data_IF_169050865951
#
_entry.id   IF_169050865951
#
_cell.length_a   1.000
_cell.length_b   1.000
_cell.length_c   1.000
_cell.angle_alpha   90.00
_cell.angle_beta   90.00
_cell.angle_gamma   90.00
#
_symmetry.space_group_name_H-M   'P 1'
#
loop_
_entity.id
_entity.type
_entity.pdbx_description
1 polymer ?
#
# COMPACT_ATOMS: atom_id res chain seq x y z
N UNK A 1 38.25 -7.17 13.52
CA UNK A 1 39.18 -5.76 13.93
C UNK A 1 38.95 -4.87 12.95
N UNK A 2 39.57 -3.59 12.73
CA UNK A 2 39.30 -2.45 12.94
C UNK A 2 38.82 -1.43 12.28
N UNK A 3 38.37 -0.07 12.90
CA UNK A 3 37.89 0.64 12.48
C UNK A 3 38.73 2.05 11.49
N UNK A 4 38.70 2.56 10.68
CA UNK A 4 39.30 3.93 10.57
C UNK A 4 38.61 5.37 10.35
N UNK A 5 39.39 6.36 10.59
CA UNK A 5 38.76 7.79 10.84
C UNK A 5 39.41 8.70 9.97
N UNK A 6 38.38 9.76 9.41
CA UNK A 6 38.35 10.68 8.59
C UNK A 6 38.01 11.90 8.90
N UNK A 7 39.25 13.22 8.39
CA UNK A 7 39.01 14.47 8.35
C UNK A 7 38.37 15.20 7.61
N UNK A 8 37.99 16.39 7.99
CA UNK A 8 37.50 17.39 7.14
C UNK A 8 37.99 18.13 6.77
N UNK A 9 37.63 19.19 5.68
CA UNK A 9 38.44 20.45 5.53
C UNK A 9 37.22 21.59 4.90
N UNK A 10 37.26 22.75 5.07
CA UNK A 10 36.20 23.78 5.33
C UNK A 10 36.80 24.88 3.96
N UNK A 11 36.13 26.31 3.87
CA UNK A 11 35.32 27.14 4.18
C UNK A 11 35.07 27.59 3.27
N UNK A 12 33.41 28.53 2.92
CA UNK A 12 33.14 30.23 2.44
C UNK A 12 34.07 30.97 1.69
N UNK A 13 33.35 32.01 0.71
CA UNK A 13 31.89 32.69 1.68
C UNK A 13 31.05 33.37 0.53
N UNK A 14 30.09 34.07 0.48
CA UNK A 14 29.31 35.03 -0.26
C UNK A 14 28.79 36.16 0.37
N UNK A 15 29.03 37.18 -0.63
CA UNK A 15 29.49 38.72 -0.59
C UNK A 15 27.71 39.46 -0.04
N UNK A 16 27.68 40.52 0.90
CA UNK A 16 26.70 41.06 1.34
C UNK A 16 25.92 42.05 0.64
N UNK A 17 26.75 42.69 -0.45
CA UNK A 17 25.83 43.41 -1.50
C UNK A 17 24.80 43.17 -2.34
N UNK A 18 25.07 41.88 -2.78
CA UNK A 18 24.62 40.80 -3.97
C UNK A 18 22.72 40.74 -3.30
N UNK A 19 22.70 40.44 -1.68
CA UNK A 19 21.41 40.36 -0.85
C UNK A 19 19.97 41.29 -1.39
N UNK A 20 20.76 42.72 -0.97
CA UNK A 20 20.14 44.12 -0.96
C UNK A 20 19.62 44.25 -2.40
N UNK A 21 20.23 44.07 -3.65
CA UNK A 21 19.69 43.78 -4.89
C UNK A 21 18.49 43.36 -5.21
N UNK A 22 18.81 41.96 -5.30
CA UNK A 22 17.82 41.02 -5.01
C UNK A 22 16.30 41.40 -4.60
N UNK A 23 16.01 41.86 -3.01
CA UNK A 23 15.43 42.39 -2.36
C UNK A 23 14.53 43.53 -2.77
N UNK A 24 14.95 44.33 -4.31
CA UNK A 24 14.66 45.45 -4.39
C UNK A 24 14.96 46.42 -3.24
N UNK A 25 16.02 47.00 -2.40
CA UNK A 25 16.18 47.57 -1.94
C UNK A 25 17.13 49.01 -2.21
N UNK A 26 17.47 50.27 -1.60
CA UNK A 26 18.55 51.24 -1.79
C UNK A 26 19.72 50.97 -0.80
N UNK A 27 21.06 50.99 -1.47
CA UNK A 27 22.21 51.02 -0.34
C UNK A 27 22.85 52.07 0.10
N UNK A 28 22.21 53.03 -0.01
CA UNK A 28 23.28 54.81 0.42
C UNK A 28 23.78 54.02 2.03
N UNK A 29 25.18 54.62 2.07
CA UNK A 29 26.00 54.69 3.45
C UNK A 29 26.00 53.25 4.15
N UNK A 30 26.08 52.31 3.34
CA UNK A 30 26.24 50.47 4.19
C UNK A 30 25.44 50.10 4.98
N UNK A 31 23.86 50.27 4.98
CA UNK A 31 22.88 50.25 5.18
C UNK A 31 21.61 49.78 4.32
N UNK A 32 20.77 48.53 4.55
CA UNK A 32 19.86 48.43 3.29
C UNK A 32 18.58 49.11 3.88
N UNK A 33 18.15 50.21 3.19
CA UNK A 33 16.64 50.76 3.41
C UNK A 33 15.48 50.65 2.06
N UNK A 34 14.26 50.72 2.81
CA UNK A 34 13.19 50.77 1.31
C UNK A 34 13.03 52.07 0.76
N UNK A 35 13.18 51.93 -0.10
CA UNK A 35 12.77 53.72 -1.03
C UNK A 35 11.91 53.68 -1.17
N UNK A 36 11.84 55.66 -0.52
CA UNK A 36 10.36 56.00 -0.18
C UNK A 36 9.51 56.33 -1.06
N UNK A 37 9.77 55.69 -2.48
CA UNK A 37 8.99 55.98 -3.24
C UNK A 37 7.79 54.57 -3.46
N UNK A 38 8.78 53.50 -3.22
CA UNK A 38 7.86 51.94 -2.96
C UNK A 38 6.80 52.48 -1.64
N UNK A 39 7.33 53.23 -0.70
CA UNK A 39 5.90 53.48 0.68
C UNK A 39 5.14 54.16 0.17
N UNK A 40 4.79 55.43 -0.65
CA UNK A 40 3.85 55.49 -1.56
C UNK A 40 2.93 54.64 -2.30
N UNK A 41 3.27 53.95 -3.08
CA UNK A 41 2.71 52.97 -4.37
C UNK A 41 2.36 51.73 -3.15
N UNK A 42 3.17 51.50 -2.21
CA UNK A 42 2.41 50.63 -1.35
C UNK A 42 1.10 50.92 -0.35
N UNK A 43 1.51 51.80 0.27
CA UNK A 43 0.06 52.33 0.70
C UNK A 43 -1.20 53.10 -0.20
N UNK A 44 -1.18 53.03 -1.07
CA UNK A 44 -1.94 53.11 -2.23
C UNK A 44 -2.38 51.72 -2.63
N UNK A 45 -1.59 51.34 -2.87
CA UNK A 45 -2.16 49.60 -3.53
C UNK A 45 -2.89 48.95 -2.39
N UNK A 46 -2.69 49.30 -0.76
CA UNK A 46 -3.13 48.98 0.54
C UNK A 46 -4.52 49.06 0.27
N UNK A 47 -4.30 50.57 0.03
CA UNK A 47 -5.96 51.06 0.43
C UNK A 47 -6.74 50.80 -1.31
N UNK A 48 -6.18 50.57 -2.26
CA UNK A 48 -6.99 49.75 -3.06
C UNK A 48 -7.28 48.61 -3.20
N UNK A 49 -6.41 47.37 -2.43
CA UNK A 49 -6.94 46.29 -2.12
C UNK A 49 -7.97 46.14 -0.74
N UNK A 50 -8.06 47.57 -0.14
CA UNK A 50 -8.85 47.44 1.24
C UNK A 50 -10.31 47.43 -0.07
N UNK A 51 -10.54 48.69 -0.16
CA UNK A 51 -11.38 49.15 -1.12
C UNK A 51 -11.91 48.15 -2.34
N UNK A 52 -10.88 46.95 -2.59
CA UNK A 52 -11.43 45.98 -3.74
C UNK A 52 -12.10 45.14 -2.90
N UNK A 53 -11.28 44.48 -1.79
CA UNK A 53 -12.32 43.21 -0.68
C UNK A 53 -13.28 44.11 -0.33
N UNK A 54 -13.29 45.42 0.01
CA UNK A 54 -14.66 45.57 0.56
C UNK A 54 -15.69 45.90 -0.95
N UNK A 55 -15.40 45.95 -1.96
CA UNK A 55 -15.97 46.18 -3.26
C UNK A 55 -16.89 44.68 -3.57
N UNK A 56 -16.13 43.12 -3.26
CA UNK A 56 -16.10 41.92 -2.90
C UNK A 56 -17.01 41.80 -2.25
N UNK A 57 -17.17 42.58 -0.85
CA UNK A 57 -18.07 42.33 -0.15
C UNK A 57 -19.60 42.63 -0.64
N UNK A 58 -19.82 43.45 -1.29
CA UNK A 58 -20.78 43.98 -2.23
C UNK A 58 -21.17 42.74 -3.29
N UNK A 59 -20.55 42.61 -3.47
CA UNK A 59 -20.69 41.20 -4.52
C UNK A 59 -20.89 40.15 -3.93
N UNK A 60 -21.73 40.10 -2.88
CA UNK A 60 -22.77 38.77 -2.38
C UNK A 60 -22.95 38.05 -3.42
N UNK A 61 -22.10 37.02 -4.21
CA UNK A 61 -23.09 36.26 -5.39
C UNK A 61 -23.97 35.85 -5.08
N UNK A 62 -25.36 36.47 -5.30
CA UNK A 62 -26.33 35.66 -5.44
C UNK A 62 -25.67 33.94 -5.88
N UNK A 63 -26.29 33.32 -4.45
CA UNK A 63 -25.68 31.84 -4.94
C UNK A 63 -26.69 31.41 -6.41
N UNK A 64 -26.22 30.87 -7.00
CA UNK A 64 -26.83 30.42 -8.21
C UNK A 64 -27.89 28.95 -7.36
N UNK A 65 -29.03 28.87 -6.99
CA UNK A 65 -30.04 28.20 -6.88
C UNK A 65 -30.51 27.90 -7.64
N UNK A 66 -30.16 26.57 -7.75
CA UNK A 66 -30.69 25.62 -8.69
C UNK A 66 -31.31 24.97 -7.69
N UNK A 67 -32.69 24.41 -7.42
CA UNK A 67 -33.48 23.86 -6.05
C UNK A 67 -33.45 24.55 -4.80
N UNK A 68 -35.01 24.29 -4.42
CA UNK A 68 -35.20 25.68 -3.76
C UNK A 68 -35.21 25.12 -1.98
N UNK A 69 -34.01 24.49 -2.04
CA UNK A 69 -33.84 24.41 -0.31
C UNK A 69 -32.90 25.17 0.05
N UNK A 70 -33.30 26.23 1.56
CA UNK A 70 -32.08 26.88 2.03
C UNK A 70 -30.54 25.79 2.20
N UNK A 71 -29.42 26.76 2.18
CA UNK A 71 -28.16 26.09 2.91
C UNK A 71 -28.34 26.34 4.85
N UNK A 72 -28.61 25.21 4.86
CA UNK A 72 -29.08 24.47 6.49
C UNK A 72 -27.32 25.31 7.35
N UNK A 73 -28.20 26.31 8.32
CA UNK A 73 -26.95 26.76 8.58
C UNK A 73 -26.31 25.46 9.69
N UNK A 74 -25.37 25.99 10.79
CA UNK A 74 -24.71 25.34 11.08
C UNK A 74 -25.30 24.75 12.57
N UNK A 75 -26.17 25.76 12.80
CA UNK A 75 -26.82 25.91 14.22
C UNK A 75 -28.10 24.54 14.04
N UNK A 76 -28.73 24.71 12.75
CA UNK A 76 -29.87 24.03 12.00
C UNK A 76 -29.39 22.37 12.61
N UNK A 77 -28.10 22.52 11.40
CA UNK A 77 -27.58 20.83 11.54
C UNK A 77 -27.65 20.13 13.04
N UNK A 78 -27.41 21.14 13.81
CA UNK A 78 -26.39 20.90 15.15
C UNK A 78 -28.18 20.70 15.62
N UNK A 79 -29.38 21.08 15.61
CA UNK A 79 -30.60 20.74 16.27
C UNK A 79 -31.34 19.58 15.77
N UNK A 80 -30.87 19.73 14.37
CA UNK A 80 -31.37 17.85 13.43
C UNK A 80 -30.42 17.07 14.04
N UNK A 81 -29.39 17.18 14.06
CA UNK A 81 -28.92 15.74 14.77
C UNK A 81 -29.21 15.53 16.05
N UNK A 82 -29.41 16.74 16.95
CA UNK A 82 -29.71 16.70 18.66
C UNK A 82 -31.09 15.90 18.72
N UNK A 83 -31.83 16.16 17.39
CA UNK A 83 -33.40 15.79 17.20
C UNK A 83 -33.26 14.03 17.19
N UNK A 84 -32.14 13.41 16.87
CA UNK A 84 -32.34 11.90 16.51
C UNK A 84 -31.38 11.56 17.57
N UNK A 85 -31.36 12.26 18.78
CA UNK A 85 -31.01 11.00 20.36
C UNK A 85 -32.03 10.73 20.87
N UNK A 86 -33.16 10.16 20.73
CA UNK A 86 -33.88 9.08 21.00
C UNK A 86 -33.61 7.76 20.11
N UNK A 87 -33.49 8.02 19.25
CA UNK A 87 -33.44 6.93 18.14
C UNK A 87 -32.18 6.53 18.20
N UNK A 88 -31.25 6.93 18.19
CA UNK A 88 -29.85 6.39 18.36
C UNK A 88 -29.59 6.06 19.29
N UNK A 89 -30.52 6.61 20.97
CA UNK A 89 -30.37 5.57 22.04
C UNK A 89 -31.19 4.33 22.25
N UNK A 90 -32.79 4.18 21.31
CA UNK A 90 -33.11 3.16 20.89
C UNK A 90 -32.53 2.20 20.03
N UNK A 91 -31.30 2.46 19.10
CA UNK A 91 -30.99 1.71 18.58
C UNK A 91 -29.99 1.07 19.31
N UNK A 92 -29.27 1.74 19.82
CA UNK A 92 -27.56 1.36 21.16
C UNK A 92 -28.89 0.78 22.20
N UNK A 93 -30.11 0.93 22.44
CA UNK A 93 -30.41 0.17 23.54
C UNK A 93 -31.02 -1.44 23.19
N UNK A 94 -31.56 -1.32 22.13
CA UNK A 94 -31.80 -2.82 21.48
C UNK A 94 -30.40 -3.31 20.78
N UNK A 95 -29.64 -3.11 20.68
CA UNK A 95 -28.01 -3.56 20.69
C UNK A 95 -27.57 -4.34 21.53
N UNK A 96 -27.49 -3.72 22.58
CA UNK A 96 -26.84 -3.51 23.60
C UNK A 96 -27.32 -4.35 25.02
N UNK A 97 -28.60 -4.14 24.86
CA UNK A 97 -29.42 -4.66 26.22
C UNK A 97 -30.84 -5.04 25.67
N UNK A 98 -31.16 -5.25 24.78
CA UNK A 98 -32.62 -5.39 24.07
C UNK A 98 -32.33 -6.95 23.28
N UNK A 99 -33.72 -7.04 22.53
CA UNK A 99 -33.44 -8.39 21.95
C UNK A 99 -32.72 -8.66 20.44
N UNK A 100 -31.57 -7.86 20.48
CA UNK A 100 -30.83 -7.98 19.47
C UNK A 100 -29.33 -8.54 20.30
N UNK A 101 -29.26 -7.88 21.35
CA UNK A 101 -28.07 -8.45 22.18
C UNK A 101 -27.45 -9.67 22.13
N UNK A 102 -26.05 -9.48 21.62
CA UNK A 102 -24.84 -11.13 21.32
C UNK A 102 -25.14 -10.87 19.30
N UNK A 103 -26.14 -10.78 19.29
CA UNK A 103 -26.58 -11.09 17.54
C UNK A 103 -25.28 -10.90 16.79
N UNK A 104 -24.36 -9.68 16.49
CA UNK A 104 -23.63 -9.34 16.08
C UNK A 104 -22.07 -10.41 16.21
N UNK A 105 -22.36 -10.56 17.41
CA UNK A 105 -20.93 -11.34 17.46
C UNK A 105 -21.64 -13.01 17.46
N UNK A 106 -22.76 -13.42 17.66
CA UNK A 106 -22.91 -14.80 17.12
C UNK A 106 -23.09 -15.29 16.06
N UNK A 107 -23.59 -13.81 15.05
CA UNK A 107 -23.11 -13.95 13.21
C UNK A 107 -21.98 -14.47 12.73
N UNK A 108 -21.25 -13.23 13.63
CA UNK A 108 -19.74 -13.60 13.01
C UNK A 108 -18.86 -14.76 13.60
N UNK A 109 -19.15 -15.07 14.62
CA UNK A 109 -18.67 -16.47 14.76
C UNK A 109 -19.09 -17.53 14.24
N UNK A 110 -20.40 -17.99 13.89
CA UNK A 110 -20.79 -18.63 12.71
C UNK A 110 -20.29 -18.34 11.44
N UNK A 111 -20.07 -17.03 10.95
CA UNK A 111 -19.80 -16.68 9.48
C UNK A 111 -18.15 -17.20 9.42
N UNK A 112 -17.69 -16.69 10.36
CA UNK A 112 -15.99 -16.51 10.77
C UNK A 112 -15.94 -18.36 10.75
N UNK A 113 -16.33 -19.16 12.11
CA UNK A 113 -15.60 -20.48 12.02
C UNK A 113 -16.47 -21.76 10.78
N UNK A 114 -17.75 -21.25 10.61
CA UNK A 114 -18.06 -22.30 9.65
C UNK A 114 -17.82 -22.42 8.20
N UNK A 115 -17.68 -20.59 7.60
CA UNK A 115 -16.65 -20.31 6.10
C UNK A 115 -15.07 -20.31 6.20
N UNK A 116 -14.67 -20.06 7.43
CA UNK A 116 -13.24 -19.93 7.55
C UNK A 116 -11.99 -18.84 6.54
N UNK A 117 -10.96 -18.70 6.16
CA UNK A 117 -10.26 -17.52 5.22
C UNK A 117 -11.05 -17.37 3.72
N UNK A 118 -11.37 -16.01 3.56
CA UNK A 118 -12.30 -15.54 2.18
C UNK A 118 -11.41 -14.55 1.56
N UNK A 119 -10.29 -15.58 0.76
CA UNK A 119 -9.69 -14.65 0.19
C UNK A 119 -10.07 -14.14 -1.39
N UNK A 120 -10.10 -13.17 -1.70
CA UNK A 120 -10.41 -13.07 -3.52
C UNK A 120 -10.56 -14.08 -4.15
N UNK A 121 -11.41 -14.72 -5.30
CA UNK A 121 -11.24 -15.79 -6.27
C UNK A 121 -11.33 -17.23 -5.35
N UNK A 122 -11.72 -17.15 -4.05
CA UNK A 122 -11.74 -18.95 -3.43
C UNK A 122 -12.72 -18.94 -3.18
N UNK A 123 -13.15 -20.35 -3.15
CA UNK A 123 -14.40 -21.18 -3.30
C UNK A 123 -14.81 -20.51 -2.08
N UNK A 124 -14.09 -20.02 -0.41
CA UNK A 124 -14.84 -19.76 0.75
C UNK A 124 -15.38 -18.68 0.52
N UNK A 125 -14.83 -17.83 -0.21
CA UNK A 125 -15.49 -16.21 -0.65
C UNK A 125 -17.25 -16.57 -1.06
N UNK A 126 -16.79 -17.20 -2.33
CA UNK A 126 -18.19 -17.78 -2.75
C UNK A 126 -19.46 -18.21 -2.23
N UNK A 127 -19.05 -19.18 -1.17
CA UNK A 127 -20.07 -19.63 0.07
C UNK A 127 -19.99 -18.21 0.39
N UNK A 128 -18.96 -17.56 1.30
CA UNK A 128 -19.58 -16.25 2.47
C UNK A 128 -20.55 -15.52 1.34
N UNK A 129 -20.40 -14.97 0.26
CA UNK A 129 -21.52 -14.44 -0.79
C UNK A 129 -22.61 -15.18 -0.84
N UNK A 130 -22.72 -15.78 -0.59
CA UNK A 130 -24.04 -16.94 -0.60
C UNK A 130 -24.62 -17.10 0.56
N UNK A 131 -23.70 -16.99 2.03
CA UNK A 131 -24.42 -16.96 3.06
C UNK A 131 -24.88 -15.50 3.64
N UNK A 132 -23.82 -14.38 3.17
CA UNK A 132 -24.30 -13.10 3.59
C UNK A 132 -25.76 -12.64 2.72
N UNK A 133 -25.49 -12.88 1.49
CA UNK A 133 -27.32 -13.25 0.61
C UNK A 133 -28.27 -13.68 1.32
N UNK A 134 -27.86 -15.20 1.51
CA UNK A 134 -29.21 -15.61 2.27
C UNK A 134 -29.76 -14.75 3.46
N UNK A 135 -29.02 -14.69 4.03
CA UNK A 135 -28.64 -13.75 5.17
C UNK A 135 -29.74 -12.32 5.48
N UNK A 136 -29.07 -11.85 5.24
CA UNK A 136 -29.84 -10.37 4.78
C UNK A 136 -30.88 -10.50 3.53
N UNK A 137 -31.36 -11.21 2.88
CA UNK A 137 -32.88 -11.63 2.37
C UNK A 137 -33.39 -11.98 3.89
N UNK A 138 -32.97 -13.20 4.68
CA UNK A 138 -34.07 -13.69 5.82
C UNK A 138 -34.34 -12.24 6.66
N UNK A 139 -33.25 -11.42 7.20
CA UNK A 139 -33.48 -10.10 7.85
C UNK A 139 -34.77 -9.45 7.31
N UNK A 140 -34.98 -9.61 6.17
CA UNK A 140 -35.99 -8.81 5.32
C UNK A 140 -35.65 -6.90 4.95
N UNK A 141 -34.45 -6.98 4.40
CA UNK A 141 -33.80 -6.10 4.03
C UNK A 141 -34.35 -6.20 2.24
N UNK A 142 -34.68 -4.68 2.00
CA UNK A 142 -35.02 -4.05 0.76
C UNK A 142 -33.67 -4.08 0.05
N UNK A 143 -34.08 -4.55 -1.38
CA UNK A 143 -33.13 -4.36 -2.78
C UNK A 143 -31.99 -6.01 -2.34
N UNK A 144 -31.78 -6.60 -1.95
CA UNK A 144 -30.48 -7.60 -2.04
C UNK A 144 -30.51 -8.30 -3.08
N UNK A 145 -29.29 -7.86 -3.90
CA UNK A 145 -28.78 -8.55 -5.49
C UNK A 145 -27.30 -8.81 -5.33
N UNK A 146 -26.98 -9.47 -5.98
CA UNK A 146 -25.38 -9.42 -6.15
C UNK A 146 -25.13 -9.06 -7.20
N UNK A 147 -23.69 -7.95 -7.74
CA UNK A 147 -23.19 -7.35 -8.51
C UNK A 147 -21.60 -8.25 -8.99
N UNK A 148 -21.40 -8.39 -10.43
CA UNK A 148 -20.48 -9.57 -10.62
C UNK A 148 -19.25 -8.45 -10.65
N UNK A 149 -18.19 -9.11 -10.18
CA UNK A 149 -16.56 -8.27 -10.15
C UNK A 149 -15.63 -8.93 -10.37
N UNK A 150 -14.66 -8.45 -11.30
CA UNK A 150 -13.54 -9.32 -12.31
C UNK A 150 -12.70 -8.83 -10.85
N UNK A 151 -11.99 -9.83 -10.38
CA UNK A 151 -11.12 -10.09 -9.19
C UNK A 151 -9.39 -10.82 -9.70
N UNK A 152 -8.29 -10.33 -9.43
CA UNK A 152 -7.20 -11.37 -9.53
C UNK A 152 -7.29 -12.57 -8.49
N UNK A 153 -7.21 -13.63 -9.32
CA UNK A 153 -7.10 -15.00 -8.63
C UNK A 153 -5.35 -15.75 -8.05
N UNK A 154 -5.29 -15.49 -7.35
CA UNK A 154 -3.89 -16.52 -6.30
C UNK A 154 -3.97 -17.22 -5.38
N UNK A 155 -3.42 -18.04 -5.62
CA UNK A 155 -3.35 -19.69 -4.98
C UNK A 155 -1.99 -19.08 -4.11
N UNK A 156 -1.95 -19.92 -2.95
CA UNK A 156 -1.15 -20.01 -1.96
C UNK A 156 -0.56 -21.24 -2.38
N UNK A 157 1.05 -21.66 -2.91
CA UNK A 157 1.15 -22.72 -3.01
C UNK A 157 1.93 -23.63 -1.79
N UNK A 158 2.98 -24.37 -1.48
CA UNK A 158 3.41 -24.53 -0.54
C UNK A 158 5.03 -23.83 -0.31
N UNK A 159 4.93 -23.33 0.47
CA UNK A 159 6.00 -23.01 1.15
C UNK A 159 7.38 -23.29 1.99
N UNK A 160 8.18 -23.28 2.24
CA UNK A 160 9.34 -23.38 3.13
C UNK A 160 10.84 -22.46 2.78
N UNK A 161 11.71 -22.14 4.16
CA UNK A 161 12.44 -21.13 4.09
C UNK A 161 13.65 -22.19 4.68
N UNK A 162 14.89 -22.36 4.48
CA UNK A 162 15.83 -23.14 5.39
C UNK A 162 17.25 -22.56 5.62
N UNK A 163 17.95 -21.65 6.56
CA UNK A 163 19.35 -20.99 6.57
C UNK A 163 20.07 -22.54 6.44
N UNK A 164 20.88 -22.43 5.36
CA UNK A 164 21.81 -23.50 5.21
C UNK A 164 22.97 -23.23 5.95
N UNK A 165 23.45 -21.95 6.61
CA UNK A 165 25.12 -21.80 6.76
C UNK A 165 24.34 -20.81 7.64
N UNK A 166 25.12 -20.65 8.92
CA UNK A 166 26.30 -20.93 9.71
C UNK A 166 25.97 -22.15 10.42
N UNK A 167 24.49 -22.61 10.11
CA UNK A 167 23.28 -23.67 10.80
C UNK A 167 22.34 -23.85 9.90
N UNK A 168 22.44 -25.44 10.17
CA UNK A 168 20.52 -25.63 9.53
C UNK A 168 19.97 -25.27 10.67
N UNK A 169 18.14 -24.39 10.11
CA UNK A 169 17.30 -23.41 10.94
C UNK A 169 16.67 -23.42 9.68
N UNK A 170 15.20 -24.14 10.16
CA UNK A 170 13.92 -24.00 9.35
C UNK A 170 13.54 -22.38 9.56
N UNK A 171 13.25 -21.57 8.86
CA UNK A 171 12.43 -20.51 8.89
C UNK A 171 11.25 -20.47 8.67
N UNK A 172 10.40 -20.28 9.70
CA UNK A 172 9.01 -20.05 9.32
C UNK A 172 8.70 -18.87 8.43
N UNK A 173 7.97 -19.54 7.09
CA UNK A 173 7.62 -17.78 6.31
C UNK A 173 6.22 -18.23 5.80
N UNK A 174 5.73 -17.21 5.52
CA UNK A 174 4.59 -16.97 4.47
C UNK A 174 4.72 -16.26 3.51
N UNK A 175 4.58 -16.57 2.06
CA UNK A 175 4.33 -15.64 1.10
C UNK A 175 3.46 -14.73 0.68
N UNK A 176 4.15 -13.21 0.20
CA UNK A 176 3.10 -12.37 0.40
C UNK A 176 2.05 -12.69 -0.89
N UNK A 177 0.96 -12.27 -0.81
CA UNK A 177 -0.19 -11.82 -2.31
C UNK A 177 0.76 -11.68 -2.95
N UNK A 178 0.51 -12.34 -4.26
CA UNK A 178 1.29 -11.93 -5.46
C UNK A 178 2.78 -12.24 -5.85
N UNK A 179 3.15 -13.40 -4.43
CA UNK A 179 4.51 -13.27 -5.01
C UNK A 179 4.06 -14.69 -5.88
N UNK A 180 5.05 -14.47 -6.97
CA UNK A 180 5.68 -15.76 -8.02
C UNK A 180 5.81 -16.76 -7.30
N UNK A 181 5.59 -18.17 -7.89
CA UNK A 181 6.54 -19.02 -6.90
C UNK A 181 8.20 -19.82 -7.46
N UNK A 182 9.07 -20.03 -6.63
CA UNK A 182 10.40 -20.16 -7.04
C UNK A 182 10.45 -21.33 -8.30
N UNK A 183 11.66 -21.69 -9.21
CA UNK A 183 11.56 -22.25 -10.02
C UNK A 183 11.49 -23.68 -8.90
N UNK A 184 11.05 -24.63 -9.85
CA UNK A 184 10.90 -26.20 -9.31
C UNK A 184 11.91 -27.10 -8.42
N UNK A 185 13.31 -26.11 -8.65
CA UNK A 185 14.75 -26.75 -7.90
C UNK A 185 14.62 -25.82 -6.69
N UNK A 186 13.94 -24.64 -6.21
CA UNK A 186 13.88 -24.02 -5.46
C UNK A 186 15.11 -22.60 -5.68
N UNK A 187 15.36 -22.04 -4.54
CA UNK A 187 16.86 -20.78 -5.17
C UNK A 187 17.28 -21.22 -3.19
N UNK A 188 18.34 -20.88 -3.59
CA UNK A 188 19.54 -21.22 -3.02
C UNK A 188 20.36 -20.15 -3.23
N UNK A 189 20.40 -19.41 -2.27
CA UNK A 189 21.82 -18.07 -2.28
C UNK A 189 22.41 -17.38 -1.13
N UNK A 190 23.32 -16.40 -1.06
CA UNK A 190 23.68 -15.88 -0.48
C UNK A 190 22.83 -14.59 0.54
N UNK A 191 22.51 -14.38 1.85
CA UNK A 191 21.70 -13.74 1.74
C UNK A 191 22.44 -12.51 2.61
N UNK A 192 22.31 -10.82 2.09
CA UNK A 192 22.24 -9.39 2.44
C UNK A 192 21.10 -8.99 3.36
N UNK A 193 21.38 -8.86 4.71
CA UNK A 193 20.79 -8.14 5.72
C UNK A 193 20.93 -6.52 5.50
N UNK A 194 20.08 -6.13 5.51
CA UNK A 194 19.70 -4.26 5.09
C UNK A 194 18.66 -4.37 6.16
N UNK A 195 18.90 -2.68 6.56
CA UNK A 195 18.01 -2.01 7.72
C UNK A 195 17.32 -1.49 6.84
N UNK A 196 17.41 -0.14 5.59
CA UNK A 196 16.43 0.55 4.89
C UNK A 196 16.95 -0.29 3.36
N UNK A 197 15.86 0.49 2.63
CA UNK A 197 15.88 0.79 0.99
C UNK A 197 17.46 1.60 0.36
N UNK A 198 17.61 2.53 1.44
CA UNK A 198 18.31 3.36 1.37
C UNK A 198 19.62 2.37 1.27
N UNK A 199 20.04 1.86 2.30
CA UNK A 199 20.94 0.69 2.28
C UNK A 199 21.39 -0.22 1.51
N UNK A 200 20.25 -0.69 1.01
CA UNK A 200 20.06 -1.70 -0.31
C UNK A 200 20.47 -0.77 -1.55
N UNK A 201 19.97 0.37 -1.90
CA UNK A 201 20.52 1.24 -2.79
C UNK A 201 22.15 1.42 -2.37
N UNK A 202 22.71 1.65 -1.57
CA UNK A 202 24.15 2.23 -1.23
C UNK A 202 24.88 1.02 -1.25
N UNK A 203 24.56 -0.25 -1.24
CA UNK A 203 25.18 -1.96 -1.24
C UNK A 203 24.58 -2.78 -2.28
N UNK A 204 24.19 -2.01 -3.31
CA UNK A 204 23.37 -2.52 -4.75
C UNK A 204 24.28 -3.60 -5.34
N UNK A 205 25.72 -3.46 -5.85
CA UNK A 205 26.85 -4.50 -5.88
C UNK A 205 26.99 -5.67 -5.27
N UNK A 206 26.48 -5.65 -3.71
CA UNK A 206 26.62 -6.72 -2.65
C UNK A 206 25.78 -7.61 -3.15
N UNK A 207 24.32 -6.97 -3.36
CA UNK A 207 22.73 -7.82 -3.22
C UNK A 207 23.05 -8.44 -4.78
N UNK A 208 23.61 -8.57 -5.41
CA UNK A 208 22.90 -9.02 -7.25
C UNK A 208 23.76 -10.37 -6.94
N UNK A 209 22.31 -10.96 -7.07
CA UNK A 209 22.38 -12.60 -7.26
C UNK A 209 21.73 -13.39 -5.62
N UNK A 210 22.17 -12.44 -4.59
CA UNK A 210 21.77 -12.75 -3.43
C UNK A 210 19.92 -12.40 -3.30
N UNK A 211 19.89 -12.96 -2.07
CA UNK A 211 18.65 -13.10 -1.20
C UNK A 211 18.71 -11.48 -0.14
N UNK A 212 17.47 -11.00 -0.33
CA UNK A 212 17.27 -9.81 0.57
C UNK A 212 16.66 -9.85 1.61
N UNK A 213 16.66 -9.64 2.86
CA UNK A 213 16.60 -9.55 4.14
C UNK A 213 16.23 -7.79 4.61
N UNK A 214 15.43 -7.67 4.68
CA UNK A 214 14.97 -6.32 5.39
C UNK A 214 14.50 -6.02 6.71
N UNK A 215 15.30 -5.78 7.57
CA UNK A 215 15.42 -5.74 8.96
C UNK A 215 15.41 -4.46 9.78
N UNK A 216 14.24 -4.27 9.03
CA UNK A 216 13.93 -2.42 9.38
C UNK A 216 13.18 -2.49 10.36
N UNK A 217 13.46 -2.01 11.54
CA UNK A 217 12.25 -1.67 12.76
C UNK A 217 11.26 -1.15 12.75
N UNK A 218 10.26 -2.08 13.26
CA UNK A 218 9.01 -1.50 13.26
C UNK A 218 8.50 -0.31 13.96
N UNK A 219 8.46 0.84 13.27
CA UNK A 219 8.24 1.74 14.17
C UNK A 219 7.08 2.09 13.98
N UNK A 220 5.83 2.31 12.89
CA UNK A 220 4.16 2.13 12.67
C UNK A 220 3.93 1.78 11.74
N UNK A 221 2.71 0.77 11.44
CA UNK A 221 2.35 0.47 10.37
C UNK A 221 2.30 1.05 9.37
N UNK A 222 1.54 2.29 9.04
CA UNK A 222 1.93 3.80 8.08
C UNK A 222 3.34 3.79 7.26
N UNK A 223 4.28 3.28 8.49
CA UNK A 223 5.39 3.88 7.85
C UNK A 223 6.41 2.17 7.48
N UNK A 224 6.17 0.81 8.10
CA UNK A 224 6.92 -0.13 7.72
C UNK A 224 6.24 -0.46 6.73
N UNK A 225 5.15 -0.48 6.33
CA UNK A 225 4.33 -1.68 5.22
C UNK A 225 5.09 -1.28 3.51
N UNK A 226 5.79 -0.03 3.49
CA UNK A 226 6.22 0.07 2.34
C UNK A 226 6.83 -1.27 2.02
N UNK A 227 8.14 -1.82 2.88
CA UNK A 227 8.84 -3.03 2.70
C UNK A 227 7.96 -4.36 2.26
N UNK A 228 6.65 -4.06 2.59
CA UNK A 228 5.94 -5.24 2.48
C UNK A 228 4.83 -4.73 0.97
N UNK A 229 4.98 -3.87 0.73
CA UNK A 229 4.14 -3.28 -0.77
C UNK A 229 5.39 -3.20 -1.67
N UNK A 230 6.54 -2.87 -1.42
CA UNK A 230 7.96 -2.50 -2.40
C UNK A 230 9.28 -3.11 -2.52
N UNK A 231 9.44 -4.14 -1.29
CA UNK A 231 10.50 -4.83 -0.88
C UNK A 231 11.52 -5.50 -1.97
N UNK A 232 9.94 -6.39 -2.49
CA UNK A 232 10.62 -7.41 -3.62
C UNK A 232 10.85 -6.76 -4.89
N UNK A 233 10.39 -5.10 -4.94
CA UNK A 233 10.37 -4.35 -6.13
C UNK A 233 11.81 -3.29 -6.40
N UNK A 234 12.17 -2.91 -4.86
CA UNK A 234 13.62 -2.44 -4.82
C UNK A 234 14.65 -3.97 -4.76
N UNK A 235 14.32 -5.05 -4.29
CA UNK A 235 15.45 -6.15 -4.33
C UNK A 235 15.63 -6.60 -5.89
N UNK A 236 14.44 -6.55 -6.67
CA UNK A 236 14.75 -6.64 -7.97
C UNK A 236 15.31 -5.49 -8.76
N UNK A 237 15.27 -4.22 -8.55
CA UNK A 237 16.35 -3.05 -9.18
C UNK A 237 17.94 -3.40 -8.89
N UNK A 238 18.08 -3.71 -8.15
CA UNK A 238 19.46 -4.01 -7.23
C UNK A 238 19.73 -5.64 -8.07
N UNK A 239 19.01 -6.37 -8.60
CA UNK A 239 19.25 -7.76 -9.01
C UNK A 239 19.28 -8.87 -7.99
N UNK A 240 18.64 -8.36 -6.91
CA UNK A 240 18.52 -10.09 -6.03
C UNK A 240 17.94 -11.04 -6.50
N UNK A 241 17.46 -11.73 -6.08
CA UNK A 241 16.96 -13.46 -6.55
C UNK A 241 15.47 -13.45 -5.91
N UNK A 242 15.70 -13.37 -4.65
CA UNK A 242 14.22 -12.73 -4.20
C UNK A 242 14.39 -11.56 -2.97
N UNK A 243 13.32 -11.47 -2.22
CA UNK A 243 13.47 -10.74 -1.27
C UNK A 243 12.44 -11.25 0.41
N UNK A 244 12.97 -11.17 1.37
CA UNK A 244 12.43 -11.73 2.49
C UNK A 244 12.17 -10.40 3.76
N UNK A 245 11.33 -9.85 3.79
CA UNK A 245 11.00 -8.81 5.18
C UNK A 245 10.41 -9.33 6.39
N UNK A 246 10.81 -8.89 7.48
CA UNK A 246 10.09 -9.10 8.92
C UNK A 246 8.73 -8.82 8.99
N UNK A 247 7.65 -9.21 9.62
CA UNK A 247 6.29 -8.95 9.78
C UNK A 247 6.49 -7.76 10.16
N UNK A 248 5.39 -7.12 9.65
CA UNK A 248 4.77 -5.68 9.95
C UNK A 248 4.06 -5.14 11.20
N UNK A 249 5.38 -5.98 11.99
CA UNK A 249 4.88 -5.91 13.57
C UNK A 249 5.63 -5.35 14.35
N UNK A 250 5.26 -4.67 15.54
CA UNK A 250 6.08 -4.83 16.99
C UNK A 250 6.87 -5.90 17.49
N UNK A 251 5.80 -7.28 17.42
CA UNK A 251 6.51 -8.38 17.62
C UNK A 251 5.67 -9.04 17.32
N UNK A 252 6.17 -10.47 16.74
CA UNK A 252 5.87 -11.93 16.17
C UNK A 252 6.08 -12.91 16.76
N UNK A 253 4.93 -13.52 17.41
CA UNK A 253 4.64 -14.76 18.13
C UNK A 253 6.11 -15.96 17.65
N UNK A 254 6.75 -15.80 16.35
CA UNK A 254 7.78 -16.92 15.73
C UNK A 254 8.79 -15.61 15.59
N UNK A 255 9.50 -15.47 16.95
CA UNK A 255 11.00 -14.74 17.14
C UNK A 255 11.80 -14.65 16.52
N UNK A 256 11.37 -15.70 14.98
CA UNK A 256 12.65 -15.70 14.18
C UNK A 256 11.76 -15.44 12.51
N UNK A 257 11.70 -14.27 12.17
CA UNK A 257 11.37 -13.92 10.93
C UNK A 257 9.82 -14.24 10.56
N UNK A 258 8.92 -14.36 10.79
CA UNK A 258 7.65 -14.32 9.44
C UNK A 258 8.19 -13.68 8.25
N UNK A 259 9.16 -14.16 7.37
CA UNK A 259 10.25 -14.34 6.12
C UNK A 259 9.16 -14.00 5.32
N UNK A 260 8.34 -12.48 5.25
CA UNK A 260 7.23 -12.57 3.95
C UNK A 260 8.07 -12.60 3.07
N UNK A 261 7.80 -13.82 2.00
CA UNK A 261 8.96 -13.71 0.94
C UNK A 261 8.05 -12.67 -0.67
N UNK A 262 8.89 -12.34 -0.92
CA UNK A 262 8.82 -11.86 -1.88
C UNK A 262 9.59 -12.31 -3.21
N UNK A 263 9.11 -12.96 -4.34
CA UNK A 263 10.01 -13.45 -5.49
C UNK A 263 9.34 -12.91 -6.56
N UNK A 264 10.10 -12.50 -6.92
CA UNK A 264 10.14 -12.21 -8.86
C UNK A 264 11.39 -11.29 -9.21
N UNK A 265 12.15 -11.91 -9.80
CA UNK A 265 13.09 -11.43 -10.99
C UNK A 265 13.52 -12.27 -11.67
N UNK A 266 12.84 -12.76 -12.59
CA UNK A 266 13.09 -12.76 -14.03
C UNK A 266 11.99 -12.64 -15.27
N UNK A 267 11.01 -11.96 -14.81
CA UNK A 267 9.89 -11.96 -15.79
C UNK A 267 9.47 -10.41 -16.03
N UNK A 268 10.12 -9.44 -14.94
CA UNK A 268 9.20 -7.97 -15.21
C UNK A 268 9.69 -7.78 -16.16
N UNK A 269 11.05 -7.72 -16.23
CA UNK A 269 12.04 -6.68 -17.69
C UNK A 269 11.30 -7.04 -18.57
N UNK A 270 10.37 -7.58 -18.99
CA UNK A 270 9.62 -8.11 -20.52
C UNK A 270 8.14 -7.78 -20.44
N UNK A 271 7.74 -7.31 -19.64
CA UNK A 271 5.32 -7.20 -19.43
C UNK A 271 5.59 -5.51 -19.58
N UNK A 272 6.19 -4.80 -19.06
CA UNK A 272 6.42 -3.43 -19.89
C UNK A 272 5.66 -3.11 -20.88
N UNK A 273 5.80 -3.92 -22.12
CA UNK A 273 5.55 -3.58 -24.02
C UNK A 273 4.83 -4.50 -23.76
N UNK A 274 3.99 -4.41 -24.48
CA UNK A 274 2.45 -5.51 -25.15
C UNK A 274 1.80 -5.69 -24.21
N UNK A 275 0.70 -5.11 -23.94
CA UNK A 275 -0.46 -5.11 -23.58
C UNK A 275 -1.82 -5.14 -24.05
N UNK A 276 -1.60 -5.74 -25.73
CA UNK A 276 -1.85 -5.75 -26.86
C UNK A 276 -2.39 -7.18 -26.88
N UNK A 277 -3.60 -8.00 -26.58
CA UNK A 277 -3.90 -9.32 -26.77
C UNK A 277 -4.07 -10.03 -28.66
N UNK A 278 -2.74 -10.17 -29.27
CA UNK A 278 -2.62 -11.23 -30.20
C UNK A 278 -3.08 -12.58 -29.83
N UNK A 279 -4.04 -13.33 -29.56
CA UNK A 279 -4.13 -14.74 -29.24
C UNK A 279 -4.65 -15.88 -31.23
N UNK A 280 -3.40 -15.52 -31.86
CA UNK A 280 -3.65 -16.28 -32.89
C UNK A 280 -2.44 -16.36 -33.75
N UNK A 281 -1.04 -16.75 -32.72
CA UNK A 281 -0.03 -17.41 -33.64
C UNK A 281 1.04 -18.35 -32.74
N UNK A 282 1.09 -19.95 -33.83
CA UNK A 282 1.33 -20.34 -33.02
C UNK A 282 3.34 -20.92 -33.06
N UNK A 283 3.72 -21.09 -31.79
CA UNK A 283 5.23 -20.67 -31.56
C UNK A 283 5.66 -21.98 -32.17
N UNK A 284 6.55 -22.04 -32.68
CA UNK A 284 7.61 -23.18 -33.43
C UNK A 284 9.21 -22.95 -32.79
N UNK A 285 9.16 -24.06 -32.04
CA UNK A 285 10.51 -24.18 -31.50
C UNK A 285 11.55 -25.06 -32.68
N UNK A 286 12.58 -24.46 -32.60
CA UNK A 286 13.98 -25.46 -33.27
C UNK A 286 14.31 -26.49 -32.40
N UNK A 287 13.86 -27.36 -33.14
CA UNK A 287 14.80 -29.09 -33.09
C UNK A 287 16.09 -28.86 -32.43
N UNK A 288 16.97 -29.74 -31.75
CA UNK A 288 17.48 -30.71 -31.80
C UNK A 288 18.10 -31.60 -30.28
N UNK A 289 18.95 -32.42 -30.37
CA UNK A 289 18.48 -33.28 -29.34
C UNK A 289 19.26 -34.18 -28.08
N UNK A 290 19.11 -34.99 -27.32
CA UNK A 290 19.62 -36.01 -26.80
C UNK A 290 20.69 -35.28 -25.50
N UNK A 291 20.75 -35.68 -24.23
CA UNK A 291 20.45 -36.67 -23.68
C UNK A 291 19.74 -37.25 -22.31
N UNK A 292 19.38 -38.25 -22.05
CA UNK A 292 17.96 -38.87 -20.64
C UNK A 292 18.37 -38.55 -19.59
N UNK A 293 17.76 -38.80 -18.54
CA UNK A 293 17.42 -39.59 -17.53
C UNK A 293 16.45 -38.96 -16.21
N UNK A 294 15.69 -40.47 -16.50
CA UNK A 294 14.48 -40.77 -15.50
C UNK A 294 13.45 -40.10 -15.01
N UNK A 295 12.17 -40.19 -15.06
CA UNK A 295 11.35 -40.03 -13.90
C UNK A 295 11.33 -40.37 -13.24
N UNK A 296 10.73 -40.05 -11.75
CA UNK A 296 9.69 -41.20 -11.37
C UNK A 296 8.01 -40.04 -10.83
N UNK A 297 7.28 -40.09 -10.88
CA UNK A 297 5.75 -39.26 -10.87
C UNK A 297 5.38 -40.11 -10.30
N UNK A 298 4.14 -39.01 -9.16
CA UNK A 298 3.51 -39.57 -8.58
C UNK A 298 2.09 -38.12 -8.11
N UNK A 299 1.51 -37.95 -8.55
CA UNK A 299 0.41 -37.00 -8.81
C UNK A 299 -0.80 -36.64 -9.62
N UNK A 300 -1.64 -37.31 -9.31
CA UNK A 300 -2.90 -37.35 -10.60
C UNK A 300 -3.80 -35.66 -10.65
N UNK A 301 -3.30 -35.33 -11.75
CA UNK A 301 -4.56 -34.17 -11.70
C UNK A 301 -6.01 -34.53 -12.01
N UNK A 302 -6.74 -33.52 -11.59
CA UNK A 302 -8.35 -33.59 -11.41
C UNK A 302 -8.42 -33.05 -12.84
N UNK A 303 -9.41 -34.25 -13.52
CA UNK A 303 -10.18 -33.88 -14.69
C UNK A 303 -11.31 -32.64 -14.82
N UNK A 304 -11.12 -31.87 -15.96
CA UNK A 304 -12.14 -31.26 -16.34
C UNK A 304 -13.46 -31.42 -15.82
N UNK A 305 -14.63 -30.85 -15.14
CA UNK A 305 -15.53 -30.33 -14.94
C UNK A 305 -16.37 -29.22 -15.79
N UNK A 306 -16.59 -28.73 -17.13
CA UNK A 306 -17.75 -28.19 -17.45
C UNK A 306 -18.83 -28.26 -16.55
N UNK A 307 -19.28 -27.75 -15.86
CA UNK A 307 -20.88 -27.22 -15.79
C UNK A 307 -21.39 -25.92 -16.42
N UNK A 308 -22.35 -26.57 -17.09
CA UNK A 308 -23.49 -25.14 -17.63
C UNK A 308 -24.66 -25.29 -16.59
N UNK A 309 -24.99 -24.21 -16.75
CA UNK A 309 -26.54 -23.73 -16.31
C UNK A 309 -26.21 -23.00 -14.27
#
# INVERSE_FOLDING_TARGET
MPSLSLRSDQPLPVNSSSLCTQLGMEYPFGQCRPSVEKKKKKKMKYLFLIFLMNLLHQYAGKSLRRDGRSLKSFEDIKNEIAGYTNIAKAIIDLAVHGKAQNRSYERLAVFADTIGPRLSGSKNLEAAIKYMFTALQKDGLENVHLEPVKVPHWERGEEFAEMLEPRNHSIAILGLGNSIATPPEGITAEVIVVASFDELHKRAQEAKGKIVVYNEPFISYGETVQYRLQGAVEAAKVGAVASLIRSIASFSIHRSLLAVMGVLVRQAQRADLDWELDLDRPICLPTIPSLSCSLSRTGRAPSDARHKA
#
